data_IF_935644284575
#
_entry.id   IF_935644284575
#
_cell.length_a   1.000
_cell.length_b   1.000
_cell.length_c   1.000
_cell.angle_alpha   90.00
_cell.angle_beta   90.00
_cell.angle_gamma   90.00
#
_symmetry.space_group_name_H-M   'P 1'
#
loop_
_entity.id
_entity.type
_entity.pdbx_description
1 polymer ?
#
# COMPACT_ATOMS: atom_id res chain seq x y z
N UNK A 1 47.21 -10.38 -6.29
CA UNK A 1 45.80 -9.93 -7.18
C UNK A 1 44.82 -10.89 -6.67
N UNK A 2 44.35 -11.85 -6.27
CA UNK A 2 43.45 -12.74 -6.05
C UNK A 2 42.63 -12.50 -4.58
N UNK A 3 43.70 -11.61 -3.77
CA UNK A 3 42.56 -11.50 -2.36
C UNK A 3 42.45 -10.43 -2.25
N UNK A 4 42.32 -9.16 -2.92
CA UNK A 4 41.76 -8.02 -2.93
C UNK A 4 40.59 -8.13 -4.24
N UNK A 5 40.30 -9.25 -4.91
CA UNK A 5 39.02 -9.22 -5.54
C UNK A 5 37.76 -10.05 -4.89
N UNK A 6 38.14 -10.56 -3.33
CA UNK A 6 37.38 -12.02 -2.38
C UNK A 6 36.91 -10.85 -1.61
N UNK A 7 37.84 -9.97 -1.10
CA UNK A 7 37.09 -8.69 0.14
C UNK A 7 36.30 -7.83 -1.05
N UNK A 8 36.39 -7.31 -1.95
CA UNK A 8 35.34 -6.83 -2.95
C UNK A 8 34.35 -7.08 -3.07
N UNK A 9 34.15 -8.57 -3.46
CA UNK A 9 32.40 -9.19 -3.55
C UNK A 9 32.09 -9.56 -2.17
N UNK A 10 32.71 -9.32 -1.18
CA UNK A 10 31.98 -10.09 -0.06
C UNK A 10 31.26 -8.54 0.66
N UNK A 11 32.23 -7.27 0.25
CA UNK A 11 31.35 -6.29 0.78
C UNK A 11 30.27 -5.82 0.27
N UNK A 12 30.45 -5.90 -1.39
CA UNK A 12 29.38 -5.79 -2.31
C UNK A 12 27.92 -7.07 -1.07
N UNK A 13 28.12 -8.27 -1.85
CA UNK A 13 27.11 -8.69 -1.24
C UNK A 13 26.74 -7.92 -0.19
N UNK A 14 27.18 -7.74 1.05
CA UNK A 14 27.13 -7.08 2.61
C UNK A 14 26.02 -6.28 2.01
N UNK A 15 26.11 -5.22 1.30
CA UNK A 15 25.60 -4.28 1.05
C UNK A 15 24.17 -4.45 0.55
N UNK A 16 24.32 -5.20 -0.17
CA UNK A 16 23.28 -5.46 -0.77
C UNK A 16 22.10 -6.49 0.17
N UNK A 17 22.81 -7.22 0.66
CA UNK A 17 21.59 -7.95 1.52
C UNK A 17 21.42 -6.79 3.22
N UNK A 18 21.82 -6.21 3.40
CA UNK A 18 21.34 -4.93 4.07
C UNK A 18 20.17 -3.94 2.99
N UNK A 19 20.82 -3.51 2.45
CA UNK A 19 20.05 -2.57 1.90
C UNK A 19 18.13 -3.36 1.37
N UNK A 20 18.70 -5.19 0.73
CA UNK A 20 17.30 -5.83 1.20
C UNK A 20 16.68 -5.86 2.30
N UNK A 21 17.59 -6.07 2.88
CA UNK A 21 16.55 -6.25 4.51
C UNK A 21 15.93 -5.06 5.46
N UNK A 22 16.24 -4.20 4.72
CA UNK A 22 16.01 -2.77 5.30
C UNK A 22 14.74 -2.03 4.54
N UNK A 23 15.22 -2.42 3.04
CA UNK A 23 13.69 -2.45 2.08
C UNK A 23 12.71 -3.12 2.69
N UNK A 24 12.91 -4.42 2.91
CA UNK A 24 11.59 -5.42 3.40
C UNK A 24 10.87 -5.41 4.35
N UNK A 25 11.88 -4.64 5.75
CA UNK A 25 11.29 -4.11 6.39
C UNK A 25 10.50 -3.12 6.54
N UNK A 26 10.64 -2.04 6.04
CA UNK A 26 10.57 -0.55 5.81
C UNK A 26 8.67 -1.14 4.99
N UNK A 27 8.63 -1.90 4.22
CA UNK A 27 7.45 -1.81 3.34
C UNK A 27 6.63 -2.78 3.96
N UNK A 28 7.08 -4.00 5.01
CA UNK A 28 5.98 -4.94 5.75
C UNK A 28 5.93 -3.61 6.80
N UNK A 29 6.60 -2.33 7.69
CA UNK A 29 6.25 -1.76 8.54
C UNK A 29 5.24 -1.07 8.06
N UNK A 30 5.52 -0.19 6.46
CA UNK A 30 4.08 0.37 6.43
C UNK A 30 2.83 -0.27 6.31
N UNK A 31 2.68 -1.81 5.57
CA UNK A 31 1.91 -2.51 5.71
C UNK A 31 0.84 -2.73 6.64
N UNK A 32 2.08 -3.12 7.85
CA UNK A 32 1.43 -2.92 8.93
C UNK A 32 0.53 -2.01 9.68
N UNK A 33 1.64 -0.99 9.68
CA UNK A 33 0.66 0.60 9.91
C UNK A 33 -0.85 0.97 9.39
N UNK A 34 -0.30 0.32 8.02
CA UNK A 34 -1.80 0.51 7.44
C UNK A 34 -2.96 -0.22 7.65
N UNK A 35 -2.64 -1.85 8.13
CA UNK A 35 -3.73 -2.26 8.24
C UNK A 35 -4.39 -1.88 9.79
N UNK A 36 -2.96 -1.99 10.97
CA UNK A 36 -3.56 -1.53 12.07
C UNK A 36 -4.39 -0.49 12.08
N UNK A 37 -4.04 0.82 11.19
CA UNK A 37 -5.18 2.07 11.04
C UNK A 37 -6.56 1.47 10.82
N UNK A 38 -6.43 0.72 9.61
CA UNK A 38 -8.14 0.47 9.41
C UNK A 38 -8.75 -0.80 10.38
N UNK A 39 -8.16 -1.51 11.08
CA UNK A 39 -8.74 -2.54 12.21
C UNK A 39 -9.22 -1.49 13.08
N UNK A 40 -8.25 -0.32 13.63
CA UNK A 40 -8.96 0.45 14.34
C UNK A 40 -10.16 1.11 14.26
N UNK A 41 -9.88 1.67 13.37
CA UNK A 41 -10.63 2.84 12.90
C UNK A 41 -12.20 1.80 12.91
N UNK A 42 -12.22 0.28 12.14
CA UNK A 42 -13.38 -0.08 11.86
C UNK A 42 -13.87 -0.68 13.40
N UNK A 43 -12.82 -0.73 14.31
CA UNK A 43 -13.29 -1.30 15.98
C UNK A 43 -14.41 -0.30 16.52
N UNK A 44 -13.72 1.02 16.01
CA UNK A 44 -14.57 2.06 16.93
C UNK A 44 -15.68 3.07 16.02
N UNK A 45 -16.29 2.96 14.75
CA UNK A 45 -17.23 3.36 13.98
C UNK A 45 -17.57 2.14 13.07
N UNK A 46 -19.29 2.43 12.65
CA UNK A 46 -20.30 1.78 12.27
C UNK A 46 -19.70 2.12 10.64
N UNK A 47 -20.30 1.23 9.77
CA UNK A 47 -19.99 1.52 8.34
C UNK A 47 -21.22 2.90 8.08
N UNK A 48 -20.48 3.93 7.43
CA UNK A 48 -21.41 4.94 7.04
C UNK A 48 -20.88 6.65 8.61
N UNK A 49 -20.53 5.85 9.19
CA UNK A 49 -20.41 6.40 10.54
C UNK A 49 -19.59 7.77 10.16
N UNK A 50 -19.53 8.95 10.42
CA UNK A 50 -18.42 9.92 10.75
C UNK A 50 -17.91 10.41 12.41
N UNK A 51 -16.71 11.07 12.37
CA UNK A 51 -16.52 11.53 13.66
C UNK A 51 -15.57 12.40 12.90
N UNK A 52 -16.28 13.58 13.89
CA UNK A 52 -15.39 14.93 13.23
C UNK A 52 -14.51 15.50 13.95
N UNK A 53 -13.09 15.29 13.69
CA UNK A 53 -11.89 15.76 13.46
C UNK A 53 -11.51 17.55 13.86
N UNK A 54 -11.42 18.23 12.93
CA UNK A 54 -11.59 19.00 12.62
C UNK A 54 -12.14 19.73 11.53
N UNK A 55 -12.46 21.17 11.31
CA UNK A 55 -13.60 21.76 10.41
C UNK A 55 -13.48 21.05 8.90
N UNK A 56 -12.23 20.66 8.58
CA UNK A 56 -12.34 19.99 7.36
C UNK A 56 -11.69 18.74 6.96
N UNK A 57 -11.56 17.76 8.14
CA UNK A 57 -11.13 16.42 8.55
C UNK A 57 -12.24 15.49 9.05
N UNK A 58 -12.53 14.76 8.42
CA UNK A 58 -13.29 13.60 9.33
C UNK A 58 -13.01 12.03 9.48
N UNK A 59 -12.92 11.18 10.17
CA UNK A 59 -12.82 9.81 9.83
C UNK A 59 -14.40 9.57 9.99
N UNK A 60 -14.35 9.34 8.27
CA UNK A 60 -15.85 8.10 7.91
C UNK A 60 -15.50 6.51 7.27
N UNK A 61 -16.43 5.61 7.96
CA UNK A 61 -16.08 4.50 7.68
C UNK A 61 -16.28 4.13 6.33
N UNK A 62 -15.77 3.97 5.18
CA UNK A 62 -16.29 3.18 4.13
C UNK A 62 -16.05 1.90 3.54
N UNK A 63 -16.30 1.13 2.98
CA UNK A 63 -16.01 -0.24 2.60
C UNK A 63 -16.14 0.38 0.70
N UNK A 64 -14.67 0.43 0.26
CA UNK A 64 -14.34 0.60 -1.38
C UNK A 64 -14.33 -0.84 -2.23
N UNK A 65 -15.74 -0.89 -2.77
CA UNK A 65 -15.19 -2.13 -3.76
C UNK A 65 -14.80 -2.01 -4.83
N UNK A 66 -13.87 -0.68 -4.98
CA UNK A 66 -13.87 -0.32 -6.66
C UNK A 66 -14.36 -0.12 -7.49
N UNK A 67 -14.43 0.63 -8.58
CA UNK A 67 -15.35 0.58 -9.74
C UNK A 67 -15.80 -0.05 -11.02
N UNK A 68 -15.04 -0.94 -10.84
CA UNK A 68 -14.81 -2.17 -11.56
C UNK A 68 -16.07 -3.42 -11.36
N UNK A 69 -16.67 -2.89 -9.93
CA UNK A 69 -17.86 -3.80 -9.69
C UNK A 69 -19.16 -3.33 -9.90
N UNK A 70 -19.17 -2.05 -10.06
CA UNK A 70 -20.43 -1.33 -10.93
C UNK A 70 -21.01 -1.89 -12.46
N UNK A 71 -19.54 -2.87 -12.84
CA UNK A 71 -19.43 -3.14 -14.57
C UNK A 71 -20.00 -4.24 -14.77
N UNK A 72 -19.99 -5.53 -13.53
CA UNK A 72 -20.33 -6.58 -13.81
C UNK A 72 -21.58 -6.91 -12.94
N UNK A 73 -22.54 -7.23 -13.26
CA UNK A 73 -23.26 -8.04 -12.54
C UNK A 73 -23.44 -9.23 -12.02
N UNK A 74 -22.07 -9.70 -11.38
CA UNK A 74 -22.13 -11.08 -11.02
C UNK A 74 -21.77 -11.28 -9.38
N UNK A 75 -22.35 -10.67 -8.56
CA UNK A 75 -22.29 -10.34 -7.15
C UNK A 75 -20.81 -10.14 -6.51
N UNK A 76 -20.27 -9.37 -7.84
CA UNK A 76 -18.75 -8.75 -6.95
C UNK A 76 -17.56 -10.02 -7.15
N UNK A 77 -17.73 -11.09 -7.47
CA UNK A 77 -17.14 -12.30 -6.68
C UNK A 77 -16.08 -12.63 -7.61
N UNK A 78 -15.96 -12.10 -9.37
CA UNK A 78 -15.16 -12.10 -10.06
C UNK A 78 -14.19 -10.93 -10.49
N UNK A 79 -15.05 -9.89 -10.06
CA UNK A 79 -14.66 -8.54 -10.53
C UNK A 79 -13.54 -8.36 -9.17
N UNK A 80 -13.49 -8.35 -7.68
CA UNK A 80 -12.67 -8.92 -6.96
C UNK A 80 -11.56 -9.59 -7.49
N UNK A 81 -11.39 -10.84 -7.67
CA UNK A 81 -10.22 -11.26 -8.15
C UNK A 81 -9.71 -10.77 -9.57
N UNK A 82 -10.58 -10.41 -10.19
CA UNK A 82 -9.48 -9.79 -11.64
C UNK A 82 -9.27 -8.38 -11.02
N UNK A 83 -9.30 -7.77 -10.03
CA UNK A 83 -8.57 -6.56 -9.17
C UNK A 83 -7.64 -7.04 -8.57
N UNK A 84 -7.26 -8.28 -7.98
CA UNK A 84 -6.42 -8.73 -7.34
C UNK A 84 -5.38 -9.18 -8.11
N UNK A 85 -5.64 -9.92 -9.34
CA UNK A 85 -4.50 -10.46 -10.13
C UNK A 85 -4.03 -8.82 -10.88
N UNK A 86 -4.65 -8.19 -11.11
CA UNK A 86 -4.24 -7.19 -11.88
C UNK A 86 -2.92 -6.03 -10.74
N UNK A 87 -3.64 -5.91 -10.21
CA UNK A 87 -2.83 -5.43 -8.95
C UNK A 87 -1.47 -6.34 -8.81
N UNK A 88 -1.89 -7.66 -8.30
CA UNK A 88 -1.02 -8.72 -7.92
C UNK A 88 0.46 -8.45 -8.86
N UNK A 89 -0.21 -8.34 -10.56
CA UNK A 89 0.45 -8.29 -11.55
C UNK A 89 1.64 -6.99 -11.52
N UNK A 90 1.19 -5.57 -11.14
CA UNK A 90 1.08 -4.67 -11.42
C UNK A 90 2.26 -4.42 -9.99
N UNK A 91 2.35 -4.97 -8.87
CA UNK A 91 3.03 -5.09 -7.54
C UNK A 91 4.11 -5.98 -7.97
N UNK A 92 4.04 -7.30 -9.10
CA UNK A 92 5.32 -7.95 -8.96
C UNK A 92 6.36 -7.10 -10.16
N UNK A 93 5.86 -6.48 -11.08
CA UNK A 93 6.26 -5.55 -12.11
C UNK A 93 7.37 -4.13 -11.13
N UNK A 94 6.78 -4.09 -10.26
CA UNK A 94 7.36 -3.26 -9.51
C UNK A 94 8.68 -3.11 -8.81
N UNK A 95 7.99 -4.68 -8.19
CA UNK A 95 9.24 -5.39 -6.96
C UNK A 95 10.65 -5.58 -8.42
N UNK A 96 10.28 -6.05 -9.30
CA UNK A 96 11.12 -6.54 -10.53
C UNK A 96 12.03 -5.06 -10.89
N UNK A 97 11.18 -4.24 -11.17
CA UNK A 97 11.80 -2.42 -11.42
C UNK A 97 12.77 -2.60 -10.19
N UNK A 98 11.81 -2.23 -8.79
CA UNK A 98 12.88 -1.85 -7.73
C UNK A 98 14.36 -2.61 -7.30
N UNK A 99 14.29 -4.36 -7.68
CA UNK A 99 15.30 -4.60 -7.43
C UNK A 99 16.58 -4.29 -8.46
N UNK A 100 16.57 -4.06 -9.77
CA UNK A 100 17.04 -3.53 -11.03
C UNK A 100 17.83 -2.08 -10.75
N UNK A 101 17.20 -1.39 -9.33
CA UNK A 101 17.77 -0.20 -9.49
C UNK A 101 18.91 0.14 -8.57
N UNK A 102 19.78 0.25 -8.99
CA UNK A 102 20.97 0.66 -8.73
C UNK A 102 21.61 1.99 -7.41
N UNK A 103 22.15 1.24 -6.80
CA UNK A 103 21.94 1.96 -4.97
C UNK A 103 22.44 3.46 -5.16
N UNK A 104 22.80 4.33 -5.71
CA UNK A 104 22.49 5.77 -5.90
C UNK A 104 21.55 6.17 -5.67
N UNK A 105 20.17 6.23 -6.37
CA UNK A 105 19.27 6.71 -5.99
C UNK A 105 18.56 6.60 -4.76
N UNK A 106 18.80 6.91 -4.04
CA UNK A 106 17.45 6.92 -2.47
C UNK A 106 16.20 7.22 -2.45
N UNK A 107 15.83 8.67 -3.51
CA UNK A 107 14.43 8.94 -3.25
C UNK A 107 13.62 7.62 -4.79
N UNK A 108 14.28 7.66 -5.28
CA UNK A 108 13.82 6.15 -6.49
C UNK A 108 12.99 5.42 -5.61
N UNK A 109 14.55 4.60 -4.77
CA UNK A 109 14.26 3.77 -3.80
C UNK A 109 12.94 3.63 -2.86
N UNK A 110 12.53 5.05 -2.30
CA UNK A 110 11.62 5.09 -1.07
C UNK A 110 10.29 5.45 -1.96
N UNK A 111 10.12 5.77 -3.41
CA UNK A 111 9.10 5.94 -4.28
C UNK A 111 8.37 4.70 -4.30
N UNK A 112 9.29 3.87 -4.88
CA UNK A 112 8.96 2.17 -4.77
C UNK A 112 8.67 2.07 -3.78
N UNK A 113 9.46 1.93 -2.88
CA UNK A 113 8.63 1.37 -1.32
C UNK A 113 7.33 2.02 -1.10
N UNK A 114 7.29 3.35 -0.81
CA UNK A 114 6.01 4.06 -0.72
C UNK A 114 5.12 3.51 -1.34
N UNK A 115 4.49 3.29 -3.04
CA UNK A 115 3.97 2.67 -3.92
C UNK A 115 3.59 0.99 -3.57
N UNK A 116 4.43 0.40 -3.61
CA UNK A 116 4.68 -1.02 -3.34
C UNK A 116 4.25 -0.89 -1.70
N UNK A 117 3.94 -0.20 -0.74
CA UNK A 117 3.67 -0.76 0.66
C UNK A 117 2.32 -0.32 0.08
N UNK A 118 1.95 1.07 0.03
CA UNK A 118 0.11 1.34 -0.43
C UNK A 118 -0.14 -0.18 -1.28
N UNK A 119 0.32 -0.37 -2.43
CA UNK A 119 -0.54 -1.31 -2.74
C UNK A 119 -0.66 -2.53 -2.29
N UNK A 120 0.25 -2.90 -1.29
CA UNK A 120 -0.39 -4.45 -0.19
C UNK A 120 -0.83 -3.94 0.17
N UNK A 121 -0.90 -2.83 1.26
CA UNK A 121 -2.03 -2.79 2.12
C UNK A 121 -3.54 -3.16 1.72
N UNK A 122 -3.79 -2.36 0.43
CA UNK A 122 -5.48 -2.27 -0.23
C UNK A 122 -5.31 -4.08 -0.77
N UNK A 123 -4.33 -4.15 -1.37
CA UNK A 123 -4.57 -5.39 -1.87
C UNK A 123 -5.15 -6.90 -0.78
N UNK A 124 -4.27 -6.58 0.12
CA UNK A 124 -4.61 -7.20 1.85
C UNK A 124 -5.68 -7.22 2.14
N UNK A 125 -6.39 -5.99 2.01
CA UNK A 125 -8.03 -6.22 2.05
C UNK A 125 -8.87 -6.81 1.35
N UNK A 126 -8.43 -6.63 -0.01
CA UNK A 126 -9.03 -7.33 -0.84
C UNK A 126 -9.11 -8.65 -1.28
N UNK A 127 -7.95 -8.82 -0.75
CA UNK A 127 -7.89 -10.88 -0.60
C UNK A 127 -8.75 -11.55 0.55
N UNK A 128 -8.79 -10.67 1.74
CA UNK A 128 -9.06 -11.29 2.93
C UNK A 128 -10.65 -10.69 3.28
N UNK A 129 -11.09 -9.20 2.58
CA UNK A 129 -12.47 -8.75 3.19
C UNK A 129 -12.98 -8.54 2.24
N UNK A 130 -12.68 -8.38 0.68
CA UNK A 130 -13.30 -8.67 -0.36
C UNK A 130 -13.52 -7.03 -0.75
N UNK A 131 -13.15 -5.91 0.12
CA UNK A 131 -13.21 -4.53 -0.06
C UNK A 131 -12.20 -3.62 0.36
N UNK A 132 -11.64 -2.38 0.05
CA UNK A 132 -10.54 -1.68 1.05
C UNK A 132 -11.43 -1.12 1.81
N UNK A 133 -10.52 -1.29 3.17
CA UNK A 133 -11.12 -0.08 4.23
C UNK A 133 -11.11 1.42 4.08
N UNK A 134 -11.89 2.63 4.13
CA UNK A 134 -11.52 3.81 3.76
C UNK A 134 -11.81 4.95 4.52
N UNK A 135 -11.08 5.69 5.47
CA UNK A 135 -11.69 6.35 6.90
C UNK A 135 -10.96 8.14 6.74
N UNK A 136 -10.45 8.33 5.60
CA UNK A 136 -9.74 9.49 5.56
C UNK A 136 -10.83 10.22 5.11
N UNK A 137 -11.68 11.43 5.19
CA UNK A 137 -12.15 12.12 4.53
C UNK A 137 -12.09 13.56 5.24
N UNK A 138 -11.52 14.15 3.32
CA UNK A 138 -11.23 15.77 3.54
C UNK A 138 -12.26 16.21 2.86
N UNK A 139 -12.82 17.56 3.49
CA UNK A 139 -13.66 18.14 2.44
C UNK A 139 -13.01 19.70 2.48
N UNK A 140 -13.63 20.81 2.14
CA UNK A 140 -13.56 22.03 2.12
C UNK A 140 -15.09 22.85 2.16
N UNK A 141 -15.89 23.73 2.75
CA UNK A 141 -17.13 24.12 2.09
C UNK A 141 -17.94 23.02 1.45
N UNK A 142 -18.54 23.35 0.18
CA UNK A 142 -19.57 22.35 -0.37
C UNK A 142 -18.42 20.87 -1.10
N UNK A 143 -17.25 21.04 -1.12
CA UNK A 143 -16.40 20.11 -1.99
C UNK A 143 -15.55 19.24 -1.09
N UNK A 144 -16.06 18.00 -1.43
CA UNK A 144 -15.71 16.84 -1.03
C UNK A 144 -14.67 15.91 -1.68
N UNK A 145 -13.61 15.46 -0.78
CA UNK A 145 -12.99 14.42 -1.47
C UNK A 145 -13.50 13.14 -1.58
N UNK A 146 -12.85 12.38 -1.77
CA UNK A 146 -13.30 10.92 -2.02
C UNK A 146 -12.42 10.69 -0.92
N UNK A 147 -13.12 9.45 -0.07
CA UNK A 147 -12.61 8.88 1.42
C UNK A 147 -11.39 7.89 0.82
N UNK A 148 -10.25 7.85 1.86
CA UNK A 148 -9.32 7.43 1.54
C UNK A 148 -8.65 6.76 2.58
N UNK A 149 -7.39 5.93 3.09
CA UNK A 149 -6.86 5.39 3.87
C UNK A 149 -4.95 5.48 3.88
N UNK A 150 -4.43 5.01 4.82
CA UNK A 150 -2.90 5.15 5.08
C UNK A 150 -2.20 5.04 3.57
N UNK A 151 -2.68 3.50 3.04
CA UNK A 151 -2.02 3.19 1.98
C UNK A 151 -2.01 3.70 0.39
N UNK A 152 -3.31 4.85 0.65
CA UNK A 152 -3.25 5.52 -0.32
C UNK A 152 -2.54 6.73 -0.48
N UNK A 153 -2.18 7.30 0.85
CA UNK A 153 -1.46 8.29 1.27
C UNK A 153 0.11 8.04 0.75
N UNK A 154 0.36 7.17 0.87
CA UNK A 154 1.92 6.83 0.38
C UNK A 154 2.73 7.00 -0.80
#
# INVERSE_FOLDING_TARGET
MLKQYRWRRGGQALCLIMKTTTTSFLIIFLVVLDQISKILISSYLSLGESLNLLPFLNFTLIHNSGIAFSFFDDGGNISRWLLVVAVSGILAYLLFLMYKITSKNRLELMSFILIISGGLGNLVDRVFLGYVVDFVHVFYQDYSFYVFNMADSY
#
